data_IF_970874612233
#
_entry.id   IF_970874612233
#
_cell.length_a   1.000
_cell.length_b   1.000
_cell.length_c   1.000
_cell.angle_alpha   90.00
_cell.angle_beta   90.00
_cell.angle_gamma   90.00
#
_symmetry.space_group_name_H-M   'P 1'
#
loop_
_entity.id
_entity.type
_entity.pdbx_description
1 polymer ?
#
# COMPACT_ATOMS: atom_id res chain seq x y z
N UNK A 1 -54.13 -1.32 -41.03
CA UNK A 1 -53.29 -0.45 -40.25
C UNK A 1 -53.81 0.04 -38.60
N UNK A 2 -52.73 0.33 -37.89
CA UNK A 2 -51.32 0.03 -38.01
C UNK A 2 -51.07 -0.58 -36.65
N UNK A 3 -49.99 -1.58 -36.49
CA UNK A 3 -50.04 -2.05 -35.35
C UNK A 3 -48.85 -1.09 -34.50
N UNK A 4 -48.45 -0.82 -33.33
CA UNK A 4 -47.49 -0.59 -32.53
C UNK A 4 -46.98 -1.39 -31.68
N UNK A 5 -45.83 -1.50 -32.06
CA UNK A 5 -44.97 -2.34 -31.52
C UNK A 5 -44.65 -1.78 -30.13
N UNK A 6 -44.89 -2.35 -28.72
CA UNK A 6 -44.37 -2.10 -27.68
C UNK A 6 -43.10 -2.62 -27.68
N UNK A 7 -41.85 -1.96 -27.60
CA UNK A 7 -40.30 -2.02 -27.82
C UNK A 7 -39.84 -1.88 -26.05
N UNK A 8 -39.84 -3.05 -25.36
CA UNK A 8 -39.48 -2.90 -24.07
C UNK A 8 -38.00 -2.79 -24.30
N UNK A 9 -37.53 -1.60 -23.76
CA UNK A 9 -36.01 -1.38 -23.60
C UNK A 9 -36.16 -1.34 -22.32
N UNK A 10 -34.59 -3.09 -22.11
CA UNK A 10 -34.92 -3.45 -20.81
C UNK A 10 -33.49 -2.77 -21.16
N UNK A 11 -32.95 -1.78 -19.91
CA UNK A 11 -31.28 -1.30 -19.37
C UNK A 11 -31.33 -2.10 -18.74
N UNK A 12 -30.83 -3.35 -18.81
CA UNK A 12 -30.39 -4.13 -18.00
C UNK A 12 -28.77 -3.45 -17.69
N UNK A 13 -28.08 -2.36 -17.29
CA UNK A 13 -27.14 -2.29 -16.92
C UNK A 13 -26.44 -2.75 -15.74
N UNK A 14 -25.81 -3.91 -15.98
CA UNK A 14 -25.24 -4.65 -15.11
C UNK A 14 -23.87 -3.80 -14.72
N UNK A 15 -23.72 -2.46 -14.06
CA UNK A 15 -22.77 -2.22 -13.54
C UNK A 15 -22.36 -2.88 -12.22
N UNK A 16 -21.43 -4.10 -13.27
CA UNK A 16 -20.18 -4.84 -12.41
C UNK A 16 -19.03 -3.54 -12.05
N UNK A 17 -19.50 -3.14 -10.85
CA UNK A 17 -18.56 -2.49 -9.87
C UNK A 17 -17.21 -3.21 -10.11
N UNK A 18 -16.49 -3.36 -10.63
CA UNK A 18 -14.70 -3.71 -10.90
C UNK A 18 -14.10 -3.08 -9.40
N UNK A 19 -14.10 -3.16 -8.08
CA UNK A 19 -13.93 -2.86 -7.17
C UNK A 19 -12.51 -3.64 -7.21
N UNK A 20 -11.54 -3.95 -8.51
CA UNK A 20 -10.61 -4.28 -8.21
C UNK A 20 -9.45 -3.23 -7.87
N UNK A 21 -9.45 -3.41 -6.80
CA UNK A 21 -8.67 -2.57 -6.31
C UNK A 21 -7.72 -3.50 -5.50
N UNK A 22 -6.16 -3.61 -6.26
CA UNK A 22 -5.64 -4.12 -5.98
C UNK A 22 -4.85 -5.35 -4.69
N UNK A 23 -5.59 -6.03 -4.58
CA UNK A 23 -5.33 -7.68 -4.06
C UNK A 23 -5.98 -8.89 -4.71
N UNK A 24 -5.72 -8.95 -6.34
CA UNK A 24 -5.62 -10.22 -6.99
C UNK A 24 -4.27 -10.92 -6.61
N UNK A 25 -5.08 -11.97 -5.94
CA UNK A 25 -4.00 -13.03 -5.62
C UNK A 25 -3.28 -13.33 -7.22
N UNK A 26 -1.92 -13.63 -7.01
CA UNK A 26 -0.91 -14.37 -7.99
C UNK A 26 -1.79 -15.36 -8.33
N UNK A 27 -2.43 -15.79 -9.48
CA UNK A 27 -3.08 -17.58 -10.15
C UNK A 27 -1.47 -18.49 -9.61
N UNK A 28 -2.21 -18.87 -8.60
CA UNK A 28 -1.29 -20.26 -8.23
C UNK A 28 -0.66 -21.17 -9.72
N UNK A 29 0.66 -21.72 -9.85
CA UNK A 29 0.98 -21.93 -11.00
C UNK A 29 0.22 -23.62 -10.59
N UNK A 30 -0.20 -23.90 -11.68
CA UNK A 30 -0.97 -25.51 -12.06
C UNK A 30 0.37 -26.75 -11.88
N UNK A 31 -0.25 -27.46 -11.51
CA UNK A 31 0.36 -28.83 -12.42
C UNK A 31 0.17 -29.16 -13.39
N UNK A 32 1.02 -30.17 -13.78
CA UNK A 32 0.78 -30.80 -15.47
C UNK A 32 -0.84 -31.60 -15.41
N UNK A 33 -1.71 -31.13 -14.44
CA UNK A 33 -3.13 -31.57 -14.16
C UNK A 33 -4.00 -30.93 -13.96
N UNK A 34 -3.27 -29.71 -14.15
CA UNK A 34 -4.19 -28.14 -13.91
C UNK A 34 -4.72 -27.98 -12.67
N UNK A 35 -4.34 -28.62 -11.66
CA UNK A 35 -4.73 -28.82 -9.94
C UNK A 35 -3.67 -27.68 -9.43
N UNK A 36 -4.19 -26.81 -8.48
CA UNK A 36 -2.56 -25.98 -7.58
C UNK A 36 -2.75 -27.03 -6.44
N UNK A 37 -1.14 -26.72 -6.50
CA UNK A 37 -0.59 -27.48 -5.58
C UNK A 37 -0.45 -27.09 -3.96
N UNK A 38 -1.12 -27.77 -2.69
CA UNK A 38 -1.56 -27.73 -1.68
C UNK A 38 -0.55 -27.78 -0.93
N UNK A 39 -0.02 -29.27 -1.21
CA UNK A 39 1.38 -29.49 -0.49
C UNK A 39 2.84 -29.34 -1.61
N UNK A 40 3.79 -29.16 -0.87
CA UNK A 40 4.68 -29.44 -2.35
C UNK A 40 5.93 -30.30 -1.04
N UNK A 41 6.41 -31.52 -2.23
CA UNK A 41 7.32 -32.13 -1.19
C UNK A 41 8.80 -31.86 -1.61
N UNK A 42 9.59 -31.95 -0.22
CA UNK A 42 11.10 -32.12 -0.27
C UNK A 42 11.80 -33.09 -0.92
N UNK A 43 12.66 -33.44 -1.67
CA UNK A 43 13.19 -34.59 -1.83
C UNK A 43 13.88 -35.52 -0.36
N UNK A 44 13.86 -36.27 0.38
CA UNK A 44 14.62 -36.95 1.87
C UNK A 44 16.31 -36.57 1.57
N UNK A 45 16.22 -36.98 0.54
CA UNK A 45 18.31 -37.35 0.06
C UNK A 45 18.91 -35.50 -0.29
N UNK A 46 17.91 -34.79 -0.26
CA UNK A 46 17.94 -33.18 -1.03
C UNK A 46 18.37 -32.48 0.52
N UNK A 47 19.59 -32.14 1.09
CA UNK A 47 19.81 -31.79 1.67
C UNK A 47 20.13 -29.97 2.11
N UNK A 48 20.47 -29.93 0.96
CA UNK A 48 20.66 -28.46 0.27
C UNK A 48 19.34 -27.63 0.56
N UNK A 49 18.49 -28.90 -0.08
CA UNK A 49 17.18 -28.18 -0.70
C UNK A 49 16.32 -27.96 0.86
N UNK A 50 16.10 -28.99 1.60
CA UNK A 50 15.74 -28.99 2.88
C UNK A 50 16.57 -27.65 4.16
N UNK A 51 16.93 -27.17 3.70
CA UNK A 51 17.96 -26.45 4.37
C UNK A 51 17.54 -24.55 3.95
N UNK A 52 17.55 -24.47 2.30
CA UNK A 52 16.80 -23.56 1.85
C UNK A 52 15.60 -23.38 2.28
N UNK A 53 14.42 -24.31 2.25
CA UNK A 53 13.00 -24.74 2.74
C UNK A 53 12.92 -24.09 3.57
N UNK A 54 13.71 -24.70 5.15
CA UNK A 54 13.73 -24.88 5.99
C UNK A 54 14.38 -22.97 6.49
N UNK A 55 14.98 -22.36 6.05
CA UNK A 55 15.40 -20.71 6.08
C UNK A 55 14.54 -20.23 5.72
N UNK A 56 14.01 -20.23 4.49
CA UNK A 56 12.42 -19.21 4.14
C UNK A 56 11.26 -19.46 4.96
N UNK A 57 11.08 -20.79 5.59
CA UNK A 57 10.11 -20.84 6.73
C UNK A 57 10.26 -20.55 8.04
N UNK A 58 11.33 -20.49 8.11
CA UNK A 58 12.36 -19.58 9.65
C UNK A 58 11.75 -18.18 9.92
N UNK A 59 12.42 -17.74 8.73
CA UNK A 59 11.90 -16.26 8.12
C UNK A 59 10.58 -15.60 8.44
N UNK A 60 10.08 -16.48 7.70
CA UNK A 60 8.22 -16.48 7.95
C UNK A 60 7.84 -16.13 9.16
N UNK A 61 8.22 -17.45 9.20
CA UNK A 61 7.41 -17.95 10.59
C UNK A 61 7.64 -16.70 11.89
N UNK A 62 9.34 -15.80 12.16
CA UNK A 62 9.76 -15.37 12.99
C UNK A 62 8.64 -13.84 12.13
N UNK A 63 8.63 -13.78 10.75
CA UNK A 63 7.78 -12.52 10.42
C UNK A 63 6.45 -12.51 10.78
N UNK A 64 5.76 -13.61 10.98
CA UNK A 64 4.33 -13.84 11.38
C UNK A 64 3.99 -13.34 12.29
N UNK A 65 5.42 -14.15 13.60
CA UNK A 65 5.34 -13.62 14.78
C UNK A 65 5.72 -11.63 15.18
N UNK A 66 6.63 -11.75 14.95
CA UNK A 66 6.92 -9.86 15.28
C UNK A 66 5.46 -9.10 14.73
N UNK A 67 4.85 -9.77 13.59
CA UNK A 67 3.29 -8.80 13.22
C UNK A 67 2.67 -9.34 14.11
N UNK A 68 2.26 -10.52 14.97
CA UNK A 68 1.17 -10.65 16.07
C UNK A 68 1.64 -9.75 17.10
N UNK A 69 2.62 -9.94 17.63
CA UNK A 69 3.55 -8.98 18.62
C UNK A 69 2.81 -7.69 18.75
N UNK A 70 3.49 -6.95 17.59
CA UNK A 70 3.13 -5.51 16.87
C UNK A 70 1.64 -5.26 17.04
N UNK A 71 0.95 -6.20 16.47
CA UNK A 71 -0.92 -6.12 16.00
C UNK A 71 -1.45 -5.76 17.89
N UNK A 72 -0.92 -6.58 18.52
CA UNK A 72 -0.91 -6.64 20.36
C UNK A 72 -0.65 -5.45 20.68
N UNK A 73 0.34 -4.78 20.40
CA UNK A 73 1.10 -3.66 21.03
C UNK A 73 -0.22 -2.66 20.54
N UNK A 74 -0.62 -2.33 19.39
CA UNK A 74 -1.63 -1.46 18.77
C UNK A 74 -3.01 -1.49 19.46
N UNK A 75 -3.25 -3.18 19.56
CA UNK A 75 -4.45 -3.04 20.17
C UNK A 75 -4.88 -2.73 21.64
N UNK A 76 -3.52 -2.62 22.32
CA UNK A 76 -3.60 -2.04 23.44
C UNK A 76 -3.50 -0.56 23.85
N UNK A 77 -2.37 -0.30 23.01
CA UNK A 77 -2.50 1.44 23.25
C UNK A 77 -3.81 2.19 22.25
N UNK A 78 -4.36 1.80 21.65
CA UNK A 78 -6.07 1.73 21.39
C UNK A 78 -5.68 2.63 19.74
N UNK A 79 -4.50 2.02 19.06
CA UNK A 79 -3.93 2.90 18.06
C UNK A 79 -4.48 2.00 16.71
N UNK A 80 -5.93 2.08 16.47
CA UNK A 80 -6.74 1.61 16.00
C UNK A 80 -6.21 1.52 14.07
N UNK A 81 -6.02 2.69 13.67
CA UNK A 81 -4.85 2.55 12.52
C UNK A 81 -3.95 1.81 12.07
N UNK A 82 -2.96 1.89 13.17
CA UNK A 82 -1.61 1.18 13.09
C UNK A 82 -2.35 -0.67 13.24
N UNK A 83 -2.92 -0.90 14.12
CA UNK A 83 -3.72 -2.29 14.29
C UNK A 83 -4.34 -3.19 13.14
N UNK A 84 -4.97 -2.13 12.39
CA UNK A 84 -5.41 -2.40 11.24
C UNK A 84 -4.61 -2.64 9.83
N UNK A 85 -3.28 -1.80 10.23
CA UNK A 85 -2.25 -2.41 9.39
C UNK A 85 -2.11 -3.54 9.90
N UNK A 86 -1.19 -3.78 10.80
CA UNK A 86 -0.47 -4.90 11.07
C UNK A 86 -1.55 -6.59 11.07
N UNK A 87 -2.42 -6.49 11.05
CA UNK A 87 -3.60 -7.22 11.02
C UNK A 87 -3.50 -7.64 8.93
N UNK A 88 -3.42 -6.63 8.06
CA UNK A 88 -3.49 -6.37 6.69
C UNK A 88 -2.37 -7.51 6.12
N UNK A 89 -0.78 -6.69 6.97
CA UNK A 89 -0.16 -7.39 6.83
C UNK A 89 -0.05 -8.73 7.03
N UNK A 90 -0.71 -8.99 7.80
CA UNK A 90 -0.25 -10.40 8.48
C UNK A 90 -1.50 -11.37 7.51
N UNK A 91 -2.79 -10.67 7.42
CA UNK A 91 -3.46 -11.49 6.32
C UNK A 91 -2.61 -11.86 4.71
N UNK A 92 -2.02 -10.88 4.34
CA UNK A 92 -1.29 -10.64 3.32
C UNK A 92 -0.20 -12.07 3.60
N UNK A 93 0.61 -12.25 4.42
CA UNK A 93 1.81 -13.14 4.79
C UNK A 93 1.14 -14.57 4.51
N UNK A 94 -0.26 -14.44 5.32
CA UNK A 94 -1.11 -16.13 5.49
C UNK A 94 -1.44 -16.11 3.91
N UNK A 95 -1.93 -15.26 3.64
CA UNK A 95 -2.62 -15.54 1.39
C UNK A 95 -1.42 -15.52 0.93
N UNK A 96 -0.37 -15.20 0.73
CA UNK A 96 1.00 -15.18 -0.10
C UNK A 96 0.94 -16.68 -0.81
N UNK A 97 0.85 -17.54 0.52
CA UNK A 97 1.46 -18.64 0.45
C UNK A 97 0.58 -19.64 0.53
N UNK A 98 -0.19 -20.18 -0.82
CA UNK A 98 -1.32 -20.99 -0.87
C UNK A 98 -0.53 -22.52 -0.53
N UNK A 99 0.10 -22.54 -0.41
CA UNK A 99 0.50 -24.24 -0.29
C UNK A 99 1.75 -24.27 1.15
N UNK A 100 1.63 -25.47 1.63
CA UNK A 100 2.79 -26.08 2.52
C UNK A 100 3.75 -27.18 1.97
N UNK A 101 4.86 -27.11 2.93
CA UNK A 101 6.03 -27.74 2.60
C UNK A 101 5.70 -28.89 3.36
N UNK A 102 5.82 -30.10 3.12
CA UNK A 102 6.06 -31.97 3.43
C UNK A 102 7.52 -31.97 4.35
N UNK A 103 6.94 -32.07 5.35
CA UNK A 103 8.37 -32.51 6.48
C UNK A 103 8.62 -31.65 6.90
N UNK A 104 8.48 -30.24 7.05
CA UNK A 104 9.01 -29.02 7.35
C UNK A 104 8.09 -28.36 8.65
N UNK A 105 8.98 -28.44 9.91
CA UNK A 105 8.39 -27.97 10.68
C UNK A 105 8.84 -27.19 11.65
N UNK A 106 8.63 -25.57 11.45
CA UNK A 106 9.26 -25.24 11.95
C UNK A 106 8.05 -23.70 13.53
N UNK A 107 9.47 -23.96 14.34
CA UNK A 107 8.43 -23.37 15.73
C UNK A 107 9.28 -21.90 15.71
N UNK A 108 7.96 -20.98 16.42
CA UNK A 108 8.18 -19.29 16.57
C UNK A 108 9.12 -19.20 17.48
N UNK A 109 10.08 -18.34 17.73
CA UNK A 109 10.65 -17.83 18.43
C UNK A 109 10.10 -17.35 19.79
N UNK A 110 10.61 -17.84 20.79
CA UNK A 110 10.20 -17.71 22.03
C UNK A 110 10.10 -16.22 22.72
N UNK A 111 9.00 -16.22 23.53
CA UNK A 111 9.32 -14.98 24.29
C UNK A 111 9.77 -13.35 24.41
N UNK A 112 8.54 -13.10 23.01
CA UNK A 112 9.25 -11.59 23.48
C UNK A 112 7.14 -10.94 23.65
N UNK A 113 7.35 -10.47 25.14
CA UNK A 113 6.22 -9.92 26.02
C UNK A 113 5.91 -8.00 25.31
N UNK A 114 4.76 -8.13 25.24
CA UNK A 114 4.45 -6.49 25.11
C UNK A 114 4.36 -5.56 26.08
N UNK A 115 4.85 -6.26 27.62
CA UNK A 115 4.99 -5.64 28.55
C UNK A 115 5.62 -4.90 28.57
N UNK A 116 5.80 -3.47 28.53
CA UNK A 116 7.13 -2.50 28.53
C UNK A 116 7.76 -2.41 27.31
N UNK A 117 6.87 -2.76 26.11
CA UNK A 117 7.54 -2.86 24.96
C UNK A 117 7.45 -1.34 24.52
N UNK A 118 8.82 -0.65 23.74
CA UNK A 118 8.93 0.29 23.07
C UNK A 118 8.54 0.34 21.43
N UNK A 119 7.70 1.05 21.30
CA UNK A 119 6.57 0.83 19.51
C UNK A 119 7.82 0.52 18.61
N UNK A 120 9.18 1.51 18.77
CA UNK A 120 9.80 1.60 17.96
C UNK A 120 11.17 0.27 17.43
N UNK A 121 11.21 0.13 18.78
CA UNK A 121 11.91 -1.38 18.97
C UNK A 121 11.08 -2.29 18.26
N UNK A 122 10.14 -2.73 18.35
CA UNK A 122 8.79 -3.34 17.75
C UNK A 122 8.84 -3.56 16.65
N UNK A 123 8.49 -2.06 15.90
CA UNK A 123 8.75 -2.05 14.62
C UNK A 123 10.26 -2.23 14.04
N UNK A 124 11.09 -2.00 14.36
CA UNK A 124 12.72 -2.15 13.76
C UNK A 124 12.88 -3.71 14.09
N UNK A 125 12.05 -4.56 15.00
CA UNK A 125 11.66 -6.14 14.87
C UNK A 125 10.98 -6.55 13.32
N UNK A 126 9.76 -5.92 12.78
CA UNK A 126 8.63 -6.55 12.16
C UNK A 126 9.81 -6.38 10.72
N UNK A 127 10.12 -5.17 10.98
CA UNK A 127 10.73 -4.83 9.75
C UNK A 127 12.31 -5.71 9.12
N UNK A 128 12.99 -5.85 10.51
CA UNK A 128 13.60 -6.82 10.15
C UNK A 128 14.09 -8.22 9.61
N UNK A 129 12.64 -8.85 10.46
CA UNK A 129 12.20 -9.93 9.87
C UNK A 129 11.52 -9.79 8.47
N UNK A 130 11.05 -9.04 7.72
CA UNK A 130 10.26 -8.70 6.58
C UNK A 130 11.60 -8.88 5.81
N UNK A 131 12.66 -8.08 6.13
CA UNK A 131 13.52 -8.28 5.23
C UNK A 131 14.35 -9.28 5.02
N UNK A 132 14.70 -9.95 6.17
CA UNK A 132 14.91 -11.62 6.11
C UNK A 132 14.39 -12.61 5.32
N UNK A 133 12.68 -12.40 5.65
CA UNK A 133 12.00 -13.44 4.69
C UNK A 133 11.95 -13.07 3.05
N UNK A 134 11.95 -11.73 3.23
CA UNK A 134 12.18 -11.64 1.01
C UNK A 134 13.72 -11.69 0.89
N UNK A 135 14.44 -11.40 1.42
CA UNK A 135 15.97 -12.39 1.14
C UNK A 135 15.60 -14.08 1.21
N UNK A 136 15.41 -14.58 1.95
CA UNK A 136 14.86 -16.05 2.06
C UNK A 136 14.01 -16.53 1.24
N UNK A 137 13.64 -15.86 0.86
CA UNK A 137 12.49 -16.21 -0.28
C UNK A 137 12.93 -15.94 -1.27
N UNK A 138 14.24 -15.13 -1.81
CA UNK A 138 14.74 -14.82 -3.14
C UNK A 138 15.62 -16.02 -3.26
N UNK A 139 16.32 -16.48 -2.11
CA UNK A 139 17.27 -17.21 -2.18
C UNK A 139 16.83 -18.57 -2.35
N UNK A 140 15.85 -18.48 -2.14
CA UNK A 140 14.94 -20.02 -2.40
C UNK A 140 14.56 -20.01 -3.84
N UNK A 141 13.91 -19.17 -4.24
CA UNK A 141 13.82 -18.66 -5.79
C UNK A 141 14.88 -19.37 -6.48
N UNK A 142 16.21 -18.50 -5.89
CA UNK A 142 17.15 -18.32 -7.44
C UNK A 142 17.82 -20.02 -7.26
N UNK A 143 17.29 -21.23 -6.03
CA UNK A 143 17.95 -22.03 -5.51
C UNK A 143 17.46 -22.93 -6.57
N UNK A 144 15.74 -23.26 -7.03
CA UNK A 144 15.03 -23.48 -7.34
C UNK A 144 15.54 -23.48 -8.89
N UNK A 145 15.66 -22.05 -9.35
CA UNK A 145 16.55 -21.92 -10.83
C UNK A 145 17.43 -22.24 -11.07
N UNK A 146 18.40 -22.84 -10.13
CA UNK A 146 19.56 -23.49 -10.45
C UNK A 146 19.30 -25.13 -11.00
N UNK A 147 18.62 -24.92 -9.97
CA UNK A 147 18.23 -26.80 -9.93
C UNK A 147 17.36 -27.24 -11.31
N UNK A 148 17.09 -25.96 -11.63
CA UNK A 148 16.14 -26.29 -13.22
C UNK A 148 14.59 -26.85 -12.83
N UNK A 149 14.60 -26.52 -11.22
CA UNK A 149 12.95 -26.91 -11.01
C UNK A 149 12.03 -25.33 -11.55
N UNK A 150 11.29 -25.45 -12.73
CA UNK A 150 10.79 -24.33 -12.62
C UNK A 150 9.28 -24.38 -11.71
N UNK A 151 8.68 -25.61 -11.98
CA UNK A 151 7.18 -25.58 -10.65
C UNK A 151 7.72 -24.64 -9.61
N UNK A 152 8.47 -24.87 -9.03
CA UNK A 152 8.68 -24.56 -7.52
C UNK A 152 9.66 -22.80 -7.38
N UNK A 153 10.19 -23.05 -8.67
CA UNK A 153 10.63 -21.77 -8.60
C UNK A 153 9.31 -20.26 -9.06
N UNK A 154 8.64 -20.99 -9.92
CA UNK A 154 7.42 -19.94 -9.88
C UNK A 154 6.61 -20.31 -8.94
N UNK A 155 6.09 -21.18 -7.84
CA UNK A 155 5.63 -20.82 -6.58
C UNK A 155 6.27 -19.98 -5.66
N UNK A 156 7.46 -19.36 -5.71
CA UNK A 156 8.13 -19.46 -4.54
C UNK A 156 8.27 -17.19 -5.43
N UNK A 157 8.24 -17.09 -6.89
CA UNK A 157 8.17 -15.79 -7.49
C UNK A 157 6.65 -15.14 -7.33
N UNK A 158 5.44 -16.27 -7.32
CA UNK A 158 4.33 -15.65 -6.76
C UNK A 158 4.13 -15.24 -5.16
N UNK A 159 4.68 -15.95 -4.30
CA UNK A 159 5.33 -15.52 -3.23
C UNK A 159 6.14 -14.21 -3.11
N UNK A 160 6.98 -13.88 -4.23
CA UNK A 160 8.12 -12.73 -4.46
C UNK A 160 7.03 -11.09 -4.90
N UNK A 161 6.12 -11.63 -5.77
CA UNK A 161 5.74 -10.22 -6.46
C UNK A 161 4.60 -10.09 -5.72
N UNK A 162 4.21 -10.66 -4.07
CA UNK A 162 3.05 -9.92 -3.39
C UNK A 162 3.70 -9.08 -2.40
N UNK A 163 5.26 -9.49 -2.15
CA UNK A 163 6.11 -8.48 -1.37
C UNK A 163 6.99 -7.71 -2.41
N UNK A 164 6.61 -7.36 -3.39
CA UNK A 164 7.11 -6.43 -4.86
C UNK A 164 7.14 -4.75 -3.72
N UNK A 165 7.76 -3.89 -3.15
CA UNK A 165 8.11 -2.91 -3.22
C UNK A 165 6.98 -1.76 -2.91
N UNK A 166 5.68 -1.95 -3.86
CA UNK A 166 4.56 -0.97 -4.15
C UNK A 166 3.49 -1.54 -2.77
N UNK A 167 3.37 -2.37 -2.04
CA UNK A 167 2.71 -3.46 -1.42
C UNK A 167 3.80 -3.31 0.23
N UNK A 168 4.55 -1.96 0.14
CA UNK A 168 5.15 -1.81 1.45
C UNK A 168 3.96 -1.02 2.80
N UNK A 169 3.32 -1.59 3.76
CA UNK A 169 2.39 -0.99 4.10
C UNK A 169 2.87 -0.69 5.52
N UNK A 170 2.04 0.87 5.85
CA UNK A 170 2.31 1.84 7.26
C UNK A 170 3.16 1.62 8.26
N UNK A 171 3.86 1.24 8.11
CA UNK A 171 4.93 1.17 9.78
C UNK A 171 5.97 2.63 9.34
N UNK A 172 6.10 2.74 8.04
CA UNK A 172 7.61 4.13 7.90
C UNK A 172 6.59 5.10 7.65
N UNK A 173 5.24 4.96 8.33
CA UNK A 173 4.90 6.96 7.64
C UNK A 173 5.86 7.77 7.91
N UNK A 174 6.73 7.27 9.05
CA UNK A 174 7.94 8.20 9.92
C UNK A 174 9.26 8.16 8.92
N UNK A 175 9.42 7.00 8.59
CA UNK A 175 10.91 6.93 7.81
C UNK A 175 10.94 6.99 6.41
N UNK A 176 9.53 6.41 5.89
CA UNK A 176 9.38 6.63 4.32
C UNK A 176 9.34 8.04 4.07
N UNK A 177 7.83 8.86 4.44
CA UNK A 177 7.78 10.01 4.48
C UNK A 177 9.29 10.97 4.56
N UNK A 178 9.73 11.92 4.47
CA UNK A 178 10.32 12.52 4.91
C UNK A 178 10.27 13.72 5.81
N UNK A 179 10.94 14.21 6.49
CA UNK A 179 10.50 14.75 7.93
C UNK A 179 10.05 15.96 7.00
N UNK A 180 8.74 16.72 8.49
CA UNK A 180 8.02 17.71 7.52
C UNK A 180 8.92 19.13 7.92
N UNK A 181 10.10 19.13 8.27
CA UNK A 181 10.47 20.47 8.18
C UNK A 181 11.50 20.27 7.11
N UNK A 182 11.79 19.79 5.98
CA UNK A 182 12.34 20.18 4.84
C UNK A 182 11.95 21.15 3.83
N UNK A 183 12.56 22.13 3.14
CA UNK A 183 12.54 23.15 2.89
C UNK A 183 12.92 23.49 1.42
N UNK A 184 11.98 22.89 0.68
CA UNK A 184 11.94 23.06 -0.72
C UNK A 184 12.52 24.18 -1.73
N UNK A 185 13.61 25.00 -1.56
CA UNK A 185 13.76 26.62 -1.92
C UNK A 185 14.78 26.19 -3.32
N UNK A 186 14.88 24.99 -3.58
CA UNK A 186 16.14 24.73 -5.22
C UNK A 186 14.94 24.54 -6.01
N UNK A 187 15.64 25.11 -7.58
CA UNK A 187 15.05 24.08 -8.93
C UNK A 187 16.67 23.64 -9.23
N UNK A 188 15.97 22.61 -9.41
CA UNK A 188 16.64 21.36 -9.83
C UNK A 188 16.21 20.97 -10.91
N UNK A 189 17.37 20.75 -12.43
CA UNK A 189 16.61 20.35 -13.34
C UNK A 189 16.47 18.50 -13.75
N UNK A 190 17.30 18.41 -13.02
CA UNK A 190 17.28 16.63 -12.62
C UNK A 190 15.82 16.22 -12.39
N UNK A 191 15.69 17.18 -11.26
CA UNK A 191 14.75 16.86 -10.46
C UNK A 191 13.54 17.20 -11.14
N UNK A 192 13.30 18.26 -11.94
CA UNK A 192 11.92 18.58 -12.75
C UNK A 192 11.75 18.08 -13.61
N UNK A 193 12.76 17.02 -14.50
CA UNK A 193 12.84 15.78 -15.05
C UNK A 193 11.84 15.02 -14.86
N UNK A 194 12.24 14.37 -13.30
CA UNK A 194 11.74 12.63 -13.17
C UNK A 194 10.34 13.49 -12.39
N UNK A 195 9.84 14.89 -12.30
CA UNK A 195 8.70 15.27 -12.24
C UNK A 195 7.73 15.19 -13.26
N UNK A 196 9.02 15.75 -14.45
CA UNK A 196 7.57 15.66 -15.60
C UNK A 196 7.75 14.33 -16.10
N UNK A 197 8.48 13.50 -15.73
CA UNK A 197 8.39 11.97 -16.52
C UNK A 197 7.22 11.30 -15.18
N UNK A 198 7.03 11.34 -14.23
CA UNK A 198 5.88 10.75 -13.46
C UNK A 198 4.68 11.24 -13.67
N UNK A 199 4.87 12.72 -13.81
CA UNK A 199 3.13 13.39 -14.14
C UNK A 199 2.50 12.53 -15.65
N UNK A 200 3.53 12.69 -16.36
CA UNK A 200 3.08 11.87 -17.67
C UNK A 200 2.58 10.40 -17.52
N UNK A 201 3.33 9.54 -16.41
CA UNK A 201 2.77 8.25 -16.19
C UNK A 201 1.92 8.56 -15.54
N UNK A 202 1.45 9.67 -14.62
CA UNK A 202 0.47 9.58 -13.86
C UNK A 202 -1.04 10.13 -14.76
N UNK A 203 -0.55 10.65 -15.65
CA UNK A 203 -1.79 10.86 -16.56
C UNK A 203 -2.00 9.63 -17.58
N UNK A 204 -0.73 9.05 -18.34
CA UNK A 204 -1.09 8.29 -19.09
C UNK A 204 -1.59 6.95 -18.40
N UNK A 205 -1.86 6.82 -17.15
CA UNK A 205 -2.40 5.96 -16.30
C UNK A 205 -4.29 5.92 -16.42
N UNK A 206 -4.25 7.40 -16.30
CA UNK A 206 -5.57 7.34 -16.75
C UNK A 206 -6.26 8.41 -17.63
N UNK A 207 -5.92 7.17 -19.32
CA UNK A 207 -5.73 7.32 -20.40
C UNK A 207 -8.08 7.65 -20.43
N UNK A 208 -8.70 7.38 -19.63
CA UNK A 208 -10.40 7.75 -19.87
C UNK A 208 -10.75 7.43 -18.70
N UNK A 209 -11.89 8.14 -18.09
CA UNK A 209 -13.19 8.21 -17.47
C UNK A 209 -13.08 6.83 -16.33
N UNK A 210 -12.97 6.58 -15.27
CA UNK A 210 -12.79 5.03 -15.24
C UNK A 210 -11.97 3.62 -15.64
N UNK A 211 -11.12 4.20 -16.68
CA UNK A 211 -9.90 3.21 -16.75
C UNK A 211 -9.28 3.72 -16.31
N UNK A 212 -8.17 2.91 -15.84
CA UNK A 212 -6.90 2.77 -14.86
C UNK A 212 -5.61 1.71 -15.38
N UNK A 213 -4.72 1.84 -15.81
CA UNK A 213 -3.79 1.28 -15.73
C UNK A 213 -2.68 1.32 -14.47
N UNK A 214 -2.86 0.34 -13.76
CA UNK A 214 -2.16 0.19 -12.32
C UNK A 214 -0.57 0.19 -12.75
N UNK A 215 -0.30 -0.66 -14.32
CA UNK A 215 1.26 -0.41 -13.84
C UNK A 215 2.09 0.84 -13.83
N UNK A 216 1.24 1.78 -14.74
CA UNK A 216 1.73 3.29 -14.96
C UNK A 216 1.61 4.03 -14.05
N UNK A 217 0.49 3.73 -13.00
CA UNK A 217 0.33 4.73 -11.75
C UNK A 217 1.51 4.35 -10.97
N UNK A 218 1.61 3.05 -10.68
CA UNK A 218 2.52 2.26 -10.05
C UNK A 218 4.40 2.98 -10.35
N UNK A 219 4.71 3.14 -12.04
CA UNK A 219 5.87 3.98 -12.37
C UNK A 219 5.37 4.94 -12.45
N UNK A 220 4.37 6.10 -11.79
CA UNK A 220 4.77 6.92 -11.55
C UNK A 220 4.96 7.30 -9.68
N UNK A 221 3.99 6.41 -9.53
CA UNK A 221 4.27 6.93 -7.79
C UNK A 221 5.79 6.46 -7.47
N UNK A 222 6.84 5.60 -8.01
CA UNK A 222 7.80 5.15 -7.65
C UNK A 222 9.00 5.74 -8.13
N UNK A 223 8.72 6.88 -9.46
CA UNK A 223 9.21 8.03 -10.24
C UNK A 223 9.07 9.29 -8.94
N UNK A 224 8.18 9.32 -8.22
CA UNK A 224 7.86 10.61 -7.36
C UNK A 224 8.49 10.10 -6.12
N UNK A 225 8.28 9.10 -5.47
CA UNK A 225 9.46 8.76 -4.53
C UNK A 225 10.57 9.06 -4.94
N UNK A 226 11.22 8.35 -5.88
CA UNK A 226 12.74 8.76 -5.74
C UNK A 226 12.67 10.03 -6.03
N UNK A 227 12.16 11.18 -6.79
CA UNK A 227 12.53 12.50 -6.32
C UNK A 227 12.10 12.92 -5.29
N UNK A 228 11.64 12.53 -4.45
CA UNK A 228 11.33 13.18 -3.18
C UNK A 228 12.65 12.58 -2.03
N UNK A 229 13.29 11.73 -2.20
CA UNK A 229 14.05 10.68 -1.75
C UNK A 229 15.46 11.52 -2.31
N UNK A 230 16.05 11.66 -3.58
CA UNK A 230 17.46 12.22 -4.29
C UNK A 230 17.09 13.62 -4.23
N UNK A 231 16.17 14.28 -4.02
CA UNK A 231 15.81 15.59 -4.43
C UNK A 231 15.29 16.48 -3.24
N UNK A 232 15.31 16.14 -2.01
CA UNK A 232 14.56 16.39 -0.74
C UNK A 232 14.23 18.23 -1.04
N UNK A 233 15.67 18.81 -1.25
CA UNK A 233 15.78 20.44 -1.71
C UNK A 233 15.11 21.07 -3.01
N UNK A 234 14.27 20.09 -3.13
CA UNK A 234 13.46 20.56 -4.95
C UNK A 234 12.38 21.49 -4.77
N UNK A 235 11.89 22.18 -5.22
CA UNK A 235 10.86 22.69 -5.54
C UNK A 235 9.25 21.98 -6.06
N UNK A 236 9.86 20.88 -6.39
CA UNK A 236 9.01 19.52 -6.80
C UNK A 236 8.17 18.94 -5.62
N UNK A 237 8.81 18.77 -5.00
CA UNK A 237 8.25 17.82 -3.52
C UNK A 237 7.38 17.56 -3.38
N UNK A 238 6.82 18.73 -3.15
CA UNK A 238 5.41 19.59 -2.32
C UNK A 238 4.21 19.24 -3.87
N UNK A 239 4.28 19.26 -4.99
CA UNK A 239 3.48 18.73 -5.49
C UNK A 239 3.64 17.56 -5.88
N UNK A 240 5.04 16.46 -5.87
CA UNK A 240 5.16 15.32 -6.07
C UNK A 240 4.23 14.58 -4.79
N UNK A 241 4.29 15.14 -3.54
CA UNK A 241 3.62 14.34 -2.30
C UNK A 241 2.11 14.70 -2.58
N UNK A 242 1.57 15.54 -3.45
CA UNK A 242 0.34 15.92 -3.62
C UNK A 242 0.06 14.65 -4.75
N UNK A 243 0.70 14.47 -5.79
CA UNK A 243 0.37 13.21 -6.83
C UNK A 243 0.86 11.83 -5.90
N UNK A 244 1.39 11.58 -5.08
CA UNK A 244 1.65 10.19 -4.34
C UNK A 244 0.64 9.98 -3.49
N UNK A 245 -0.02 11.56 -2.80
CA UNK A 245 -1.18 11.25 -2.12
C UNK A 245 -2.69 10.48 -2.71
N UNK A 246 -2.34 11.19 -4.02
CA UNK A 246 -3.49 10.96 -5.29
C UNK A 246 -3.54 9.64 -5.71
N UNK A 247 -2.26 9.04 -6.04
CA UNK A 247 -2.19 7.89 -6.05
C UNK A 247 -2.39 6.65 -5.64
N UNK A 248 -1.96 6.96 -4.20
CA UNK A 248 -2.36 6.24 -2.79
C UNK A 248 -3.97 6.35 -2.50
N UNK A 249 -4.59 7.44 -2.79
CA UNK A 249 -5.82 7.56 -1.95
C UNK A 249 -6.55 6.28 -3.25
N UNK A 250 -6.53 6.66 -4.93
CA UNK A 250 -7.46 6.16 -5.84
C UNK A 250 -6.89 5.00 -5.90
N UNK A 251 -6.17 4.25 -5.85
CA UNK A 251 -5.45 3.34 -6.83
C UNK A 251 -4.92 2.64 -5.74
N UNK A 252 -4.28 2.43 -4.58
CA UNK A 252 -4.07 1.51 -3.62
C UNK A 252 -4.64 1.46 -2.51
N UNK A 253 -5.64 2.03 -2.29
CA UNK A 253 -6.40 2.38 -0.96
C UNK A 253 -5.48 2.11 0.07
N UNK A 254 -5.21 3.05 0.33
CA UNK A 254 -4.32 3.43 1.16
C UNK A 254 -4.02 4.93 1.92
N UNK A 255 -5.50 4.87 2.24
CA UNK A 255 -5.95 6.17 2.86
C UNK A 255 -4.94 6.85 3.66
N UNK A 256 -4.47 5.88 5.09
CA UNK A 256 -3.57 7.27 5.64
C UNK A 256 -2.29 7.41 5.30
N UNK A 257 -1.82 6.71 4.33
CA UNK A 257 -0.69 7.22 3.99
C UNK A 257 -1.07 8.34 2.97
N UNK A 258 -2.00 8.29 2.14
CA UNK A 258 -2.59 9.55 0.85
C UNK A 258 -2.67 10.48 2.16
N UNK A 259 -3.86 10.28 2.91
CA UNK A 259 -3.37 11.94 4.43
C UNK A 259 -2.35 12.38 4.76
N UNK A 260 -1.29 11.34 5.01
CA UNK A 260 -0.19 12.25 5.51
C UNK A 260 0.78 12.52 4.03
N UNK A 261 0.85 12.40 3.14
CA UNK A 261 1.33 12.79 1.60
C UNK A 261 1.01 13.67 1.30
N UNK A 262 -0.44 14.10 1.62
CA UNK A 262 -1.12 15.15 1.19
C UNK A 262 -0.55 16.43 2.43
N UNK A 263 -0.53 16.02 3.61
CA UNK A 263 0.16 16.60 4.75
C UNK A 263 1.55 17.18 4.55
N UNK A 264 2.37 16.40 3.99
CA UNK A 264 3.72 16.59 3.38
C UNK A 264 3.99 17.87 2.46
N UNK A 265 2.44 17.93 1.53
CA UNK A 265 2.56 18.50 0.43
C UNK A 265 2.21 20.16 1.09
N UNK A 266 0.98 20.29 1.84
CA UNK A 266 1.25 21.48 2.36
C UNK A 266 2.18 22.19 3.36
N UNK A 267 2.86 20.99 4.00
CA UNK A 267 3.91 21.23 5.20
C UNK A 267 5.21 21.63 4.15
N UNK A 268 5.50 21.11 3.13
CA UNK A 268 6.69 21.94 2.33
C UNK A 268 6.37 23.08 1.75
N UNK A 269 5.15 23.21 1.08
CA UNK A 269 4.55 24.18 0.40
C UNK A 269 3.13 24.85 0.58
N UNK A 270 3.10 25.89 1.67
CA UNK A 270 1.72 26.14 2.36
C UNK A 270 0.66 26.67 1.36
N UNK A 271 1.66 27.27 0.13
CA UNK A 271 0.77 27.80 -0.66
C UNK A 271 0.19 26.99 -2.07
N UNK A 272 0.71 25.75 -2.02
CA UNK A 272 0.52 24.40 -2.84
C UNK A 272 -0.91 24.56 -3.87
N UNK A 273 -0.92 24.70 -4.95
CA UNK A 273 -1.62 25.19 -5.73
C UNK A 273 -2.84 24.10 -6.19
N UNK A 274 -2.85 22.80 -4.96
CA UNK A 274 -3.36 21.46 -5.35
C UNK A 274 -4.19 21.77 -3.85
N UNK A 275 -5.63 21.56 -3.71
CA UNK A 275 -6.65 21.11 -2.34
C UNK A 275 -6.03 20.24 -1.58
N UNK A 276 -4.77 20.11 -0.89
CA UNK A 276 -4.39 19.06 -0.26
C UNK A 276 -5.37 18.90 1.14
N UNK A 277 -5.31 20.17 1.74
CA UNK A 277 -5.69 19.90 2.95
C UNK A 277 -7.27 19.48 2.68
N UNK A 278 -8.28 19.78 1.84
CA UNK A 278 -9.71 19.26 1.38
C UNK A 278 -9.82 18.13 1.43
N UNK A 279 -8.57 17.42 0.63
CA UNK A 279 -8.62 16.10 -0.03
C UNK A 279 -8.39 15.61 0.92
N UNK A 280 -7.68 15.71 2.10
CA UNK A 280 -6.86 14.98 3.48
C UNK A 280 -8.52 15.01 4.19
N UNK A 281 -8.99 16.03 4.32
CA UNK A 281 -10.75 16.24 4.84
C UNK A 281 -11.47 15.28 4.79
N UNK A 282 -11.89 14.85 3.23
CA UNK A 282 -12.59 14.12 2.65
C UNK A 282 -11.75 12.73 3.58
N UNK A 283 -10.70 12.09 3.19
CA UNK A 283 -10.58 11.09 3.50
C UNK A 283 -10.55 10.59 5.31
N UNK A 284 -9.76 11.71 5.85
CA UNK A 284 -10.65 11.22 7.36
C UNK A 284 -11.90 11.52 7.36
N UNK A 285 -12.79 11.71 6.36
CA UNK A 285 -14.12 12.00 7.25
C UNK A 285 -14.84 11.18 6.59
N UNK A 286 -14.44 10.82 5.79
CA UNK A 286 -15.07 9.14 4.90
C UNK A 286 -14.98 8.29 4.20
N UNK A 287 -13.63 8.00 4.62
CA UNK A 287 -12.66 6.69 4.66
C UNK A 287 -12.05 6.20 6.10
N UNK A 288 -11.60 6.65 6.40
CA UNK A 288 -11.21 6.89 8.03
C UNK A 288 -12.00 7.23 9.11
N UNK A 289 -12.92 7.46 9.12
CA UNK A 289 -13.89 8.00 10.09
C UNK A 289 -13.35 8.98 11.10
N UNK A 290 -12.45 9.80 11.28
CA UNK A 290 -12.34 10.79 12.14
C UNK A 290 -12.43 11.75 11.66
N UNK A 291 -13.62 12.29 12.22
CA UNK A 291 -14.12 13.48 12.34
C UNK A 291 -14.20 14.54 13.15
N UNK A 292 -13.22 14.24 14.13
CA UNK A 292 -12.17 15.49 14.65
C UNK A 292 -11.11 16.37 13.92
N UNK A 293 -10.39 15.14 13.15
CA UNK A 293 -9.46 15.42 11.91
C UNK A 293 -10.25 16.41 10.66
N UNK A 294 -11.19 15.94 10.66
CA UNK A 294 -11.89 16.07 9.66
C UNK A 294 -11.85 17.80 9.15
N UNK A 295 -12.82 18.16 10.76
CA UNK A 295 -12.89 19.07 10.59
C UNK A 295 -12.21 20.13 11.12
N UNK A 296 -11.29 19.78 11.45
CA UNK A 296 -9.54 20.68 11.23
C UNK A 296 -9.35 21.13 9.92
N UNK A 297 -8.79 19.66 9.10
CA UNK A 297 -8.93 19.75 8.07
C UNK A 297 -9.39 20.73 7.11
N UNK A 298 -11.26 20.53 7.00
CA UNK A 298 -12.02 21.03 6.34
C UNK A 298 -11.96 22.66 6.70
N UNK A 299 -11.40 23.40 7.75
CA UNK A 299 -11.17 24.46 7.96
C UNK A 299 -9.55 25.07 8.10
N UNK A 300 -9.09 24.21 7.38
CA UNK A 300 -7.61 24.88 6.93
C UNK A 300 -7.68 24.47 5.80
N UNK A 301 -8.63 23.98 4.98
CA UNK A 301 -8.52 23.95 3.51
C UNK A 301 -9.24 25.16 3.04
N UNK A 302 -10.68 25.94 4.02
CA UNK A 302 -11.31 26.94 3.62
C UNK A 302 -10.24 28.26 3.94
N UNK A 303 -9.26 28.32 4.74
CA UNK A 303 -8.50 29.32 4.74
C UNK A 303 -7.30 29.33 3.57
N UNK A 304 -6.88 28.34 3.32
CA UNK A 304 -5.51 28.19 2.82
C UNK A 304 -5.47 27.47 1.55
N UNK A 305 -6.15 26.46 1.11
CA UNK A 305 -6.34 25.78 -0.18
C UNK A 305 -7.14 26.93 -1.16
N UNK A 306 -6.98 26.59 -2.37
CA UNK A 306 -6.98 27.40 -3.76
C UNK A 306 -8.60 26.81 -4.02
N UNK A 307 -9.37 28.07 -4.44
CA UNK A 307 -10.94 27.74 -4.03
C UNK A 307 -10.64 26.82 -5.51
N UNK A 308 -11.42 25.49 -5.48
CA UNK A 308 -12.35 24.83 -6.22
C UNK A 308 -13.74 24.33 -5.91
N UNK A 309 -14.16 24.16 -7.65
CA UNK A 309 -15.81 24.51 -7.56
C UNK A 309 -16.09 23.37 -6.32
N UNK A 310 -17.13 23.59 -5.86
CA UNK A 310 -17.36 22.59 -5.04
C UNK A 310 -17.24 22.42 -3.53
N UNK A 311 -15.80 22.84 -3.27
CA UNK A 311 -14.95 22.19 -2.43
C UNK A 311 -15.06 23.08 -1.04
N UNK A 312 -15.55 24.42 -1.05
CA UNK A 312 -15.98 25.42 0.25
C UNK A 312 -17.22 25.11 0.48
N UNK A 313 -18.13 25.05 -0.65
CA UNK A 313 -19.77 25.03 0.04
C UNK A 313 -19.78 23.17 0.84
N UNK A 314 -18.51 21.92 0.84
CA UNK A 314 -19.03 21.02 0.80
C UNK A 314 -17.98 21.22 2.03
N UNK A 315 -17.21 21.68 2.03
CA UNK A 315 -16.08 21.94 3.32
C UNK A 315 -17.13 22.58 4.85
N UNK A 316 -17.84 23.52 4.37
CA UNK A 316 -18.95 24.22 5.45
C UNK A 316 -19.53 23.06 5.94
N UNK A 317 -20.72 22.52 4.67
CA UNK A 317 -21.44 21.84 4.81
C UNK A 317 -20.74 20.66 6.22
N UNK A 318 -19.87 19.83 5.46
CA UNK A 318 -19.49 18.98 6.47
C UNK A 318 -18.84 19.15 8.27
N UNK A 319 -18.53 20.13 7.68
CA UNK A 319 -18.29 20.95 9.42
C UNK A 319 -19.34 21.19 9.85
N UNK A 320 -20.56 21.59 9.60
CA UNK A 320 -22.05 21.79 10.50
C UNK A 320 -22.50 20.45 11.09
N UNK A 321 -22.55 19.77 9.81
CA UNK A 321 -22.91 18.59 10.05
C UNK A 321 -21.74 17.05 10.88
N UNK A 322 -20.71 17.36 11.09
CA UNK A 322 -19.86 16.50 12.24
C UNK A 322 -19.87 17.96 13.48
N UNK A 323 -20.12 18.69 13.78
CA UNK A 323 -19.94 19.42 14.75
C UNK A 323 -21.51 19.40 15.64
N UNK A 324 -22.26 19.24 14.91
CA UNK A 324 -23.82 19.38 15.81
C UNK A 324 -24.73 20.65 15.51
N UNK A 325 -23.56 21.53 14.73
CA UNK A 325 -24.12 23.11 14.83
C UNK A 325 -25.50 23.22 13.96
N UNK A 326 -26.74 23.28 14.13
CA UNK A 326 -27.84 23.38 13.27
C UNK A 326 -27.94 25.02 13.22
#
# INVERSE_FOLDING_TARGET
>A
MKSKYALALWVGAVVCWMLTGCDVRPTPPRTAEGATAKVVYIAPNDQAELQAVTAAEAARVNYRYRLRVLLGYYQRIGSMDKSTWAQRELDNLDQTQTFRWDGVEVVPPKGESVGGADERLLVEYAVGARKEYRMAVAELAAFYERKGDKFKASLIHNVQTRFDPVRTYMYFIEAELPPANLKPVAVIPAADALYAKAERLYHAGKPLPGVTFYDKEREALLTFLELVRDYPQSTKIAMSAYFIAEIYKEYFNEDVRAVHWYERSWQWDPNITQPARFQAAVLWDLRLKNYTKAVECYRASLKYDPERFGNRGTAERRIEELTGKK
#
